data_IF_494633918677
#
_entry.id   IF_494633918677
#
_cell.length_a   1.000
_cell.length_b   1.000
_cell.length_c   1.000
_cell.angle_alpha   90.00
_cell.angle_beta   90.00
_cell.angle_gamma   90.00
#
_symmetry.space_group_name_H-M   'P 1'
#
loop_
_entity.id
_entity.type
_entity.pdbx_description
1 polymer ?
#
# COMPACT_ATOMS: atom_id res chain seq x y z
N UNK A 1 -10.90 1.75 8.48
CA UNK A 1 -9.42 2.11 7.46
C UNK A 1 -8.98 2.90 6.58
N UNK A 2 -10.65 3.10 5.97
CA UNK A 2 -10.16 4.51 4.75
C UNK A 2 -9.73 5.38 5.37
N UNK A 3 -9.40 6.43 6.88
CA UNK A 3 -8.68 7.26 7.41
C UNK A 3 -7.19 6.68 7.38
N UNK A 4 -6.70 5.84 6.89
CA UNK A 4 -5.36 5.68 6.51
C UNK A 4 -4.84 6.37 5.23
N UNK A 5 -6.01 6.50 3.77
CA UNK A 5 -5.59 7.27 2.94
C UNK A 5 -4.88 8.72 3.23
N UNK A 6 -5.19 9.02 4.54
CA UNK A 6 -5.27 10.78 4.91
C UNK A 6 -3.71 11.25 5.41
N UNK A 7 -3.07 9.78 6.03
CA UNK A 7 -1.90 9.35 6.28
C UNK A 7 -0.63 9.07 5.76
N UNK A 8 -1.56 8.24 4.75
CA UNK A 8 -0.58 7.76 3.49
C UNK A 8 0.05 9.07 2.80
N UNK A 9 -1.20 9.86 2.54
CA UNK A 9 -0.96 11.22 1.36
C UNK A 9 -0.05 12.23 2.43
N UNK A 10 0.08 12.12 3.56
CA UNK A 10 0.84 13.09 4.67
C UNK A 10 2.21 12.35 3.91
N UNK A 11 2.64 11.49 3.90
CA UNK A 11 3.74 11.19 3.97
C UNK A 11 4.68 10.95 2.48
N UNK A 12 3.97 10.41 1.57
CA UNK A 12 3.66 11.24 -0.21
C UNK A 12 3.90 12.65 0.08
N UNK A 13 3.46 13.14 0.67
CA UNK A 13 3.62 14.91 0.21
C UNK A 13 5.31 15.40 0.89
N UNK A 14 5.06 14.85 2.46
CA UNK A 14 6.49 14.74 2.85
C UNK A 14 7.73 14.48 1.92
N UNK A 15 7.99 13.44 1.74
CA UNK A 15 8.88 12.81 0.94
C UNK A 15 9.05 12.55 -0.54
N UNK A 16 8.04 12.69 -0.94
CA UNK A 16 8.07 12.77 -2.73
C UNK A 16 9.14 13.69 -3.23
N UNK A 17 9.81 14.39 -2.76
CA UNK A 17 11.01 15.28 -3.27
C UNK A 17 12.16 14.55 -2.87
N UNK A 18 11.96 13.85 -2.01
CA UNK A 18 13.53 12.85 -1.92
C UNK A 18 13.66 11.54 -2.42
N UNK A 19 12.49 11.47 -3.49
CA UNK A 19 12.74 10.09 -4.32
C UNK A 19 11.20 8.96 -3.89
N UNK A 20 10.30 9.79 -2.68
CA UNK A 20 9.33 8.50 -2.30
C UNK A 20 7.85 8.69 -2.69
N UNK A 21 7.44 7.62 -3.04
CA UNK A 21 6.08 7.63 -3.74
C UNK A 21 5.11 6.25 -2.60
N UNK A 22 4.24 6.67 -2.17
CA UNK A 22 3.22 5.89 -2.02
C UNK A 22 2.64 5.43 -3.52
N UNK A 23 2.52 4.29 -3.76
CA UNK A 23 1.27 3.76 -4.50
C UNK A 23 0.34 2.48 -4.08
N UNK A 24 -1.03 2.93 -4.68
CA UNK A 24 -2.12 2.56 -3.94
C UNK A 24 -2.59 0.98 -4.60
N UNK A 25 -2.74 0.04 -4.01
CA UNK A 25 -3.31 -0.92 -4.93
C UNK A 25 -4.49 -2.07 -4.60
N UNK A 26 -5.70 -1.42 -5.32
CA UNK A 26 -6.76 -1.93 -4.24
C UNK A 26 -6.97 -3.13 -4.72
N UNK A 27 -8.33 -3.78 -3.91
CA UNK A 27 -8.59 -4.65 -4.07
C UNK A 27 -10.09 -5.13 -2.74
N UNK A 28 -11.06 -5.64 -3.49
CA UNK A 28 -12.20 -5.82 -3.08
C UNK A 28 -12.14 -7.28 -2.02
N UNK A 29 -10.89 -7.97 -1.94
CA UNK A 29 -11.38 -9.50 -0.85
C UNK A 29 -11.80 -9.35 0.38
N UNK A 30 -11.06 -7.93 1.14
CA UNK A 30 -11.26 -7.90 2.32
C UNK A 30 -12.56 -7.87 3.08
N UNK A 31 -13.57 -8.12 3.18
CA UNK A 31 -14.90 -7.63 3.69
C UNK A 31 -15.97 -6.23 2.95
N UNK A 32 -15.44 -7.11 1.47
CA UNK A 32 -15.60 -5.90 0.32
C UNK A 32 -15.38 -4.65 0.32
N UNK A 33 -14.69 -4.01 1.06
CA UNK A 33 -14.39 -2.39 1.72
C UNK A 33 -14.18 -1.61 0.15
N UNK A 34 -13.55 -1.75 -0.96
CA UNK A 34 -12.96 -1.47 -2.19
C UNK A 34 -14.39 -1.82 -3.64
N UNK A 35 -15.64 -1.90 -3.23
CA UNK A 35 -16.58 -2.63 -4.34
C UNK A 35 -16.55 -1.89 -5.46
N UNK A 36 -15.78 -0.26 -5.24
CA UNK A 36 -16.20 0.60 -7.14
C UNK A 36 -15.34 -0.31 -7.74
N UNK A 37 -14.86 0.64 -9.01
CA UNK A 37 -14.24 0.64 -9.83
C UNK A 37 -12.63 1.32 -9.88
N UNK A 38 -11.84 1.20 -10.36
CA UNK A 38 -10.83 1.82 -9.96
C UNK A 38 -10.73 3.17 -10.05
N UNK A 39 -11.80 4.00 -11.29
CA UNK A 39 -11.80 5.41 -11.31
C UNK A 39 -12.31 5.57 -10.22
N UNK A 40 -13.67 4.68 -9.60
CA UNK A 40 -14.43 5.38 -8.74
C UNK A 40 -13.61 5.53 -7.41
N UNK A 41 -12.94 4.50 -7.35
CA UNK A 41 -12.14 4.60 -6.23
C UNK A 41 -11.31 5.83 -5.75
N UNK A 42 -10.54 6.28 -7.34
CA UNK A 42 -9.70 7.26 -7.76
C UNK A 42 -10.52 8.45 -6.67
N UNK A 43 -11.72 8.83 -6.87
CA UNK A 43 -12.16 10.01 -7.67
C UNK A 43 -12.85 10.22 -5.87
N UNK A 44 -13.47 8.56 -5.12
CA UNK A 44 -13.41 9.19 -3.49
C UNK A 44 -12.57 9.61 -2.67
N UNK A 45 -10.95 8.85 -3.32
CA UNK A 45 -9.59 9.58 -2.45
C UNK A 45 -9.59 10.55 -2.81
N UNK A 46 -9.73 11.65 -4.46
CA UNK A 46 -9.62 12.30 -4.50
C UNK A 46 -10.47 13.68 -3.88
N UNK A 47 -12.06 13.25 -3.69
CA UNK A 47 -13.04 14.37 -2.69
C UNK A 47 -12.61 13.96 -1.63
N UNK A 48 -12.45 12.96 -1.01
CA UNK A 48 -12.47 12.73 0.94
C UNK A 48 -11.36 13.24 1.28
N UNK A 49 -10.37 12.80 0.78
CA UNK A 49 -8.60 12.66 1.32
C UNK A 49 -7.80 13.53 0.77
N UNK A 50 -7.98 14.29 -0.84
CA UNK A 50 -7.28 15.28 -1.90
C UNK A 50 -5.74 14.30 -1.81
N UNK A 51 -5.80 13.01 -2.05
CA UNK A 51 -4.99 11.94 -2.53
C UNK A 51 -3.99 12.24 -3.84
N UNK A 52 -3.08 12.34 -3.96
CA UNK A 52 -2.30 12.44 -4.82
C UNK A 52 -1.30 11.24 -5.18
N UNK A 53 -1.13 10.68 -4.49
CA UNK A 53 0.03 9.21 -5.11
C UNK A 53 -0.71 8.59 -5.99
N UNK A 54 -0.72 7.80 -6.93
CA UNK A 54 -0.77 7.09 -7.60
C UNK A 54 -1.99 6.05 -7.04
N UNK A 55 -2.97 5.78 -7.93
CA UNK A 55 -3.55 4.62 -7.52
C UNK A 55 -3.89 3.87 -8.68
N UNK A 56 -3.29 2.29 -8.50
CA UNK A 56 -3.37 1.87 -9.98
C UNK A 56 -4.68 0.63 -10.23
N UNK A 57 -4.76 0.16 -11.03
CA UNK A 57 -6.06 -0.69 -11.31
C UNK A 57 -6.21 -1.80 -10.02
N UNK A 58 -7.67 -1.89 -9.69
CA UNK A 58 -7.94 -2.99 -8.76
C UNK A 58 -7.44 -4.46 -9.03
N UNK A 59 -7.12 -5.00 -8.22
CA UNK A 59 -6.49 -6.25 -8.51
C UNK A 59 -6.38 -7.58 -7.46
N UNK A 60 -6.36 -8.78 -7.37
CA UNK A 60 -6.54 -9.42 -6.48
C UNK A 60 -5.04 -10.00 -5.63
N UNK A 61 -5.09 -10.09 -4.46
CA UNK A 61 -3.77 -10.32 -3.89
C UNK A 61 -3.12 -11.43 -3.15
N UNK A 62 -4.44 -12.35 -3.37
CA UNK A 62 -4.22 -13.65 -2.77
C UNK A 62 -5.10 -14.71 -3.06
N UNK A 63 -5.34 -15.56 -3.52
CA UNK A 63 -6.00 -17.03 -4.19
C UNK A 63 -5.57 -17.03 -5.68
N UNK A 64 -6.39 -17.96 -6.30
CA UNK A 64 -6.25 -18.34 -7.64
C UNK A 64 -5.56 -17.25 -8.89
N UNK A 65 -6.31 -16.02 -8.56
CA UNK A 65 -6.02 -14.88 -9.54
C UNK A 65 -5.03 -13.88 -8.97
N UNK A 66 -4.55 -14.03 -7.79
CA UNK A 66 -3.93 -13.18 -7.04
C UNK A 66 -2.50 -12.36 -8.41
N UNK A 67 -2.69 -11.54 -8.40
CA UNK A 67 -1.66 -10.76 -9.44
C UNK A 67 -0.74 -11.23 -9.26
N UNK A 68 0.67 -11.19 -10.33
CA UNK A 68 1.50 -11.69 -10.28
C UNK A 68 3.07 -10.68 -9.20
N UNK A 69 2.84 -9.46 -8.62
CA UNK A 69 3.31 -8.49 -8.23
C UNK A 69 3.16 -9.29 -6.67
N UNK A 70 1.80 -9.75 -6.42
CA UNK A 70 1.51 -10.15 -4.55
C UNK A 70 2.25 -11.72 -4.74
N UNK A 71 1.92 -12.21 -6.05
CA UNK A 71 3.03 -13.37 -5.63
C UNK A 71 4.15 -13.21 -5.53
N UNK A 72 5.11 -12.42 -5.90
CA UNK A 72 6.41 -11.92 -5.81
C UNK A 72 6.78 -11.12 -4.06
N UNK A 73 5.68 -10.49 -4.00
CA UNK A 73 5.53 -9.92 -2.32
C UNK A 73 5.18 -10.88 -1.46
N UNK A 74 4.87 -11.91 -1.73
CA UNK A 74 4.19 -13.08 -0.31
C UNK A 74 4.19 -14.85 -0.55
N UNK A 75 5.15 -15.02 -1.81
CA UNK A 75 5.71 -15.91 -1.99
C UNK A 75 5.98 -16.63 -0.74
N UNK A 76 6.86 -17.90 -0.77
CA UNK A 76 7.41 -18.80 -0.12
C UNK A 76 8.88 -18.64 -0.59
N UNK A 77 9.15 -17.80 -1.64
CA UNK A 77 10.74 -17.33 -1.17
C UNK A 77 10.57 -16.18 -1.45
N UNK A 78 10.00 -15.00 -0.92
CA UNK A 78 9.84 -13.41 -0.75
C UNK A 78 10.09 -13.31 0.48
N UNK A 79 11.13 -12.12 1.18
CA UNK A 79 11.23 -11.86 2.35
C UNK A 79 10.58 -11.72 3.33
N UNK A 80 9.32 -11.56 3.15
CA UNK A 80 8.29 -11.37 4.33
C UNK A 80 7.36 -12.42 3.75
N UNK A 81 7.34 -13.66 3.51
CA UNK A 81 6.31 -14.56 3.15
C UNK A 81 5.01 -14.56 3.70
N UNK A 82 3.94 -14.96 3.07
CA UNK A 82 2.55 -15.03 3.28
C UNK A 82 1.54 -14.26 3.01
N UNK A 83 0.12 -14.61 2.73
CA UNK A 83 -0.93 -14.10 2.00
C UNK A 83 -0.76 -12.91 2.69
N UNK A 84 -1.54 -11.96 2.24
CA UNK A 84 -2.11 -10.81 2.95
C UNK A 84 -3.36 -11.15 3.48
N UNK A 85 -3.42 -10.17 4.99
CA UNK A 85 -4.50 -10.64 5.99
C UNK A 85 -5.19 -9.43 5.71
N UNK A 86 -5.77 -7.91 5.71
CA UNK A 86 -6.26 -7.51 5.06
C UNK A 86 -6.48 -5.80 4.34
N UNK A 87 -7.25 -5.29 4.51
CA UNK A 87 -6.84 -4.04 3.98
C UNK A 87 -5.54 -3.09 4.37
N UNK A 88 -4.80 -2.49 3.79
CA UNK A 88 -4.07 -1.73 4.12
C UNK A 88 -2.73 -2.30 4.70
N UNK A 89 -2.40 -3.74 4.15
CA UNK A 89 -1.32 -4.03 4.52
C UNK A 89 -0.71 -3.43 3.88
N UNK A 90 1.29 -3.29 4.31
CA UNK A 90 2.14 -1.95 3.65
C UNK A 90 3.35 -2.91 3.24
N UNK A 91 3.59 -2.47 2.20
CA UNK A 91 5.36 -3.30 1.95
C UNK A 91 6.08 -1.92 2.15
N UNK A 92 7.10 -1.57 1.90
CA UNK A 92 8.49 -1.14 1.97
C UNK A 92 9.46 -1.41 1.08
N UNK A 93 9.50 -0.59 0.06
CA UNK A 93 10.78 -0.91 -1.06
C UNK A 93 11.53 -0.09 -1.39
N UNK A 94 12.83 -0.99 -0.92
CA UNK A 94 13.89 0.39 -1.50
C UNK A 94 14.08 0.76 -3.27
N UNK A 95 15.26 1.76 -3.00
CA UNK A 95 15.46 1.93 -4.91
C UNK A 95 16.04 0.74 -5.98
N UNK A 96 15.44 -0.14 -5.50
CA UNK A 96 16.52 -1.40 -6.32
C UNK A 96 15.42 -2.32 -6.10
N UNK A 97 14.36 -2.11 -5.81
CA UNK A 97 13.20 -2.91 -6.19
C UNK A 97 13.06 -3.55 -4.90
N UNK A 98 13.78 -3.86 -3.82
CA UNK A 98 14.05 -4.68 -2.77
C UNK A 98 12.98 -4.47 -1.79
N UNK A 99 12.48 -5.56 -1.19
CA UNK A 99 11.14 -5.38 -0.13
C UNK A 99 12.23 -5.18 0.98
N UNK A 100 11.96 -3.94 1.84
CA UNK A 100 12.69 -3.76 3.17
C UNK A 100 12.08 -4.30 4.43
N UNK A 101 10.95 -4.18 4.46
CA UNK A 101 9.59 -4.36 5.59
C UNK A 101 8.37 -4.12 5.09
N UNK A 102 7.84 -5.91 5.73
CA UNK A 102 6.10 -5.51 5.13
C UNK A 102 5.36 -5.05 6.96
N UNK A 103 4.52 -4.22 6.95
CA UNK A 103 3.69 -3.54 7.99
C UNK A 103 1.88 -4.36 8.22
N UNK A 104 1.82 -4.63 9.10
CA UNK A 104 0.11 -5.23 9.50
C UNK A 104 -0.83 -4.05 8.85
N UNK A 105 -2.11 -4.07 8.86
CA UNK A 105 -3.01 -3.58 8.35
C UNK A 105 -3.35 -2.34 9.42
N UNK A 106 -3.07 -2.91 10.43
CA UNK A 106 -3.45 -2.01 11.57
C UNK A 106 -2.17 -1.08 12.01
N UNK A 107 -0.82 -0.78 11.05
CA UNK A 107 -0.16 0.07 11.40
C UNK A 107 -0.13 0.93 10.95
N UNK A 108 -0.32 1.87 11.58
CA UNK A 108 -0.76 3.21 10.56
C UNK A 108 0.78 4.36 9.92
N UNK A 109 0.07 4.79 8.95
CA UNK A 109 0.90 5.74 8.11
C UNK A 109 1.74 6.61 9.39
N UNK A 110 1.30 7.12 10.66
CA UNK A 110 1.89 8.08 11.58
C UNK A 110 2.63 6.92 12.28
N UNK A 111 3.13 5.92 12.42
CA UNK A 111 3.67 4.99 13.19
C UNK A 111 5.30 5.22 13.48
N UNK A 112 6.05 5.83 14.34
CA UNK A 112 6.95 5.92 14.19
C UNK A 112 8.23 4.53 13.56
N UNK A 113 7.94 3.49 14.16
CA UNK A 113 8.59 2.05 13.47
C UNK A 113 8.50 2.47 11.51
N UNK A 114 7.18 2.83 11.73
CA UNK A 114 6.96 2.55 10.17
C UNK A 114 7.64 4.00 9.36
N UNK A 115 8.09 5.21 9.85
CA UNK A 115 8.13 6.39 9.49
C UNK A 115 9.84 6.35 9.99
N UNK A 116 10.06 5.59 10.72
CA UNK A 116 12.07 5.66 10.84
C UNK A 116 12.62 4.20 9.39
N UNK A 117 12.01 3.53 9.09
CA UNK A 117 12.52 2.23 8.52
C UNK A 117 12.19 3.05 7.24
N UNK A 118 11.24 4.10 7.06
CA UNK A 118 11.42 5.08 5.43
C UNK A 118 12.63 5.46 5.37
N UNK A 119 12.62 6.52 6.57
CA UNK A 119 13.54 7.46 6.35
C UNK A 119 15.25 7.02 6.07
N UNK A 120 15.27 5.74 6.84
CA UNK A 120 16.29 5.02 6.75
C UNK A 120 16.88 4.68 5.42
N UNK A 121 15.86 4.78 4.50
CA UNK A 121 16.08 4.37 2.77
C UNK A 121 15.91 5.62 2.01
N UNK A 122 15.99 6.82 2.64
CA UNK A 122 15.58 8.25 2.06
C UNK A 122 17.18 8.47 1.42
#
# INVERSE_FOLDING_TARGET
KTPQYKGLEELHQRYQEQGFSVMGFPCNQFGKQEPGTAQEIRQFCDLNYGVTFPIFAKLEVNGANQHPLYALLTGPTAAFPGKITWNFEKFLVNQEGEVQQRFSPSTTPSDPELIQALEALL
#
